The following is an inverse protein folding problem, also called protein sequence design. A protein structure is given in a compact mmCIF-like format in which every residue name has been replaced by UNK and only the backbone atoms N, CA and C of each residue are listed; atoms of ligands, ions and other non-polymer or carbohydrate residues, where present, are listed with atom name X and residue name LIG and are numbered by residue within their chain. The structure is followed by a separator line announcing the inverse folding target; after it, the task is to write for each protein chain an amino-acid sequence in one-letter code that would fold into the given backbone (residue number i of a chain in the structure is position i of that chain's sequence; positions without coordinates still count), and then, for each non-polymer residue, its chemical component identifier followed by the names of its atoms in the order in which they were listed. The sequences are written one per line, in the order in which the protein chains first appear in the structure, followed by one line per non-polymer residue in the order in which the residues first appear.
data_IF_353407600976
#
_entry.id   IF_353407600976
#
_cell.length_a   1.000
_cell.length_b   1.000
_cell.length_c   1.000
_cell.angle_alpha   90.00
_cell.angle_beta   90.00
_cell.angle_gamma   90.00
#
_symmetry.space_group_name_H-M   'P 1'
#
loop_
_entity.id
_entity.type
_entity.pdbx_description
1 polymer ?
#
# COMPACT_ATOMS: atom_id res chain seq x y z
N UNK A 1 5.50 22.08 -36.22
CA UNK A 1 5.45 23.01 -35.86
C UNK A 1 5.11 23.38 -33.94
N UNK A 2 5.94 23.95 -33.41
CA UNK A 2 5.79 24.20 -32.11
C UNK A 2 4.09 25.49 -31.77
N UNK A 3 3.45 24.61 -30.62
CA UNK A 3 1.86 25.30 -30.65
C UNK A 3 2.57 26.49 -29.94
N UNK A 4 1.39 27.33 -30.32
CA UNK A 4 1.15 29.02 -29.21
C UNK A 4 1.53 28.68 -27.89
N UNK A 5 2.08 29.01 -26.93
CA UNK A 5 2.82 29.43 -25.52
C UNK A 5 1.11 29.38 -24.84
N UNK A 6 0.35 29.99 -25.07
CA UNK A 6 -0.72 29.70 -24.55
C UNK A 6 -1.83 28.54 -24.77
N UNK A 7 -1.96 28.15 -26.03
CA UNK A 7 -2.27 26.73 -26.40
C UNK A 7 -1.57 25.45 -25.48
N UNK A 8 -0.20 25.67 -25.44
CA UNK A 8 0.84 24.74 -24.81
C UNK A 8 0.13 24.70 -22.94
N UNK A 9 -0.13 25.83 -22.73
CA UNK A 9 0.04 26.12 -21.18
C UNK A 9 -1.70 26.22 -20.74
N UNK A 10 -2.60 25.72 -21.70
CA UNK A 10 -4.30 25.47 -21.50
C UNK A 10 -4.20 23.73 -21.84
N UNK A 11 -3.28 23.35 -22.61
CA UNK A 11 -3.26 21.71 -22.98
C UNK A 11 -2.91 21.35 -21.17
N UNK A 12 -1.82 21.64 -21.22
CA UNK A 12 -1.16 21.40 -19.72
C UNK A 12 -2.08 21.46 -18.40
N UNK A 13 -3.02 22.44 -18.48
CA UNK A 13 -4.01 22.40 -17.34
C UNK A 13 -4.64 21.54 -17.13
N UNK A 14 -5.17 20.83 -18.49
CA UNK A 14 -5.95 19.47 -18.93
C UNK A 14 -5.21 18.37 -17.87
N UNK A 15 -6.81 17.93 -17.53
CA UNK A 15 -5.88 16.32 -16.89
C UNK A 15 -5.05 15.84 -17.76
N UNK A 16 -4.02 15.46 -17.60
CA UNK A 16 -3.04 14.15 -17.78
C UNK A 16 -2.02 13.61 -16.45
N UNK A 17 -1.66 12.41 -16.91
CA UNK A 17 -0.69 11.54 -16.11
C UNK A 17 0.56 11.93 -16.28
N UNK A 18 1.20 10.69 -15.88
CA UNK A 18 2.51 10.81 -15.90
C UNK A 18 3.48 10.67 -17.12
N UNK A 19 3.44 11.56 -18.22
CA UNK A 19 4.26 11.54 -19.62
C UNK A 19 5.64 12.03 -19.00
N UNK A 20 5.39 13.25 -18.30
CA UNK A 20 7.05 13.70 -17.60
C UNK A 20 8.05 12.46 -17.33
N UNK A 21 7.41 11.72 -16.36
CA UNK A 21 8.28 10.79 -15.80
C UNK A 21 8.84 9.77 -17.29
N UNK A 22 7.98 9.25 -18.43
CA UNK A 22 7.83 8.83 -19.41
C UNK A 22 9.57 9.40 -20.14
N UNK A 23 9.39 10.72 -20.22
CA UNK A 23 10.23 10.98 -21.16
C UNK A 23 11.82 11.23 -20.25
N UNK A 24 11.59 11.24 -18.92
CA UNK A 24 12.78 11.06 -18.15
C UNK A 24 13.34 9.60 -18.22
N UNK A 25 12.63 8.53 -17.91
CA UNK A 25 13.30 7.43 -18.42
C UNK A 25 13.37 7.02 -19.71
N UNK A 26 12.62 7.73 -20.84
CA UNK A 26 13.62 8.12 -22.03
C UNK A 26 14.90 8.57 -22.10
N UNK A 27 14.91 10.06 -21.42
CA UNK A 27 16.55 10.00 -21.42
C UNK A 27 17.51 9.50 -20.78
N UNK A 28 16.91 9.20 -19.59
CA UNK A 28 18.13 7.86 -19.07
C UNK A 28 18.05 6.65 -19.79
N UNK A 29 17.41 6.20 -20.96
CA UNK A 29 17.57 4.79 -21.74
C UNK A 29 18.70 5.41 -22.89
N UNK A 30 18.48 7.00 -23.14
CA UNK A 30 19.13 7.27 -24.80
C UNK A 30 20.09 8.63 -24.64
N UNK A 31 20.21 9.32 -23.24
CA UNK A 31 20.78 10.74 -22.78
C UNK A 31 20.56 11.40 -23.74
N UNK A 32 19.33 11.19 -24.37
CA UNK A 32 19.12 12.66 -25.80
C UNK A 32 18.40 13.69 -24.87
N UNK A 33 18.64 14.52 -24.40
CA UNK A 33 18.52 15.92 -23.46
C UNK A 33 16.97 16.65 -24.29
N UNK A 34 16.65 16.08 -25.26
CA UNK A 34 15.24 16.53 -26.26
C UNK A 34 13.99 15.95 -25.52
N UNK A 35 14.54 14.76 -24.65
CA UNK A 35 13.44 14.19 -24.02
C UNK A 35 13.55 14.13 -22.39
N UNK A 36 15.03 15.00 -21.62
CA UNK A 36 14.58 15.87 -20.74
C UNK A 36 13.95 17.19 -20.67
N UNK A 37 14.13 18.18 -21.90
CA UNK A 37 13.36 19.29 -22.46
C UNK A 37 11.89 18.63 -22.42
N UNK A 38 11.65 17.90 -23.06
CA UNK A 38 10.20 17.40 -22.84
C UNK A 38 9.74 16.83 -21.73
N UNK A 39 10.00 16.60 -20.74
CA UNK A 39 9.77 16.05 -19.45
C UNK A 39 9.28 17.31 -18.78
N UNK A 40 10.38 18.44 -18.88
CA UNK A 40 10.47 19.97 -18.16
C UNK A 40 8.97 20.81 -19.36
N UNK A 41 8.83 20.26 -20.50
CA UNK A 41 7.88 21.21 -20.46
C UNK A 41 6.36 20.70 -20.43
N UNK A 42 6.29 19.34 -19.86
CA UNK A 42 5.23 19.01 -19.38
C UNK A 42 4.81 18.79 -17.70
N UNK A 43 5.80 19.91 -17.01
CA UNK A 43 5.94 20.33 -15.68
C UNK A 43 4.34 21.20 -15.51
N UNK A 44 3.67 20.33 -14.64
CA UNK A 44 2.40 20.84 -14.13
C UNK A 44 2.25 22.22 -13.07
N UNK A 45 2.72 23.51 -13.41
CA UNK A 45 3.04 24.70 -12.31
C UNK A 45 1.73 24.86 -11.57
N UNK A 46 0.41 24.82 -11.51
CA UNK A 46 -0.51 24.37 -10.75
C UNK A 46 -0.85 23.77 -9.51
N UNK A 47 0.14 22.41 -10.10
CA UNK A 47 0.52 21.20 -8.90
C UNK A 47 1.85 21.16 -8.14
N UNK A 48 2.84 21.26 -8.76
CA UNK A 48 3.87 20.88 -8.66
C UNK A 48 4.63 22.36 -7.20
N UNK A 49 4.31 23.10 -8.04
CA UNK A 49 4.46 24.77 -7.09
C UNK A 49 4.21 24.72 -5.77
N UNK A 50 2.95 24.29 -5.30
CA UNK A 50 2.46 24.37 -4.34
C UNK A 50 3.15 23.41 -3.36
N UNK A 51 3.70 22.38 -4.18
CA UNK A 51 4.55 20.86 -3.27
C UNK A 51 6.28 21.30 -2.64
N UNK A 52 6.09 22.29 -3.70
CA UNK A 52 8.02 22.89 -3.72
C UNK A 52 7.76 24.01 -2.42
N UNK A 53 6.82 24.61 -2.28
CA UNK A 53 6.66 25.64 -0.69
C UNK A 53 5.93 24.42 0.19
N UNK A 54 6.04 24.01 0.18
CA UNK A 54 6.00 22.67 1.50
C UNK A 54 4.25 23.04 1.41
N UNK A 55 3.74 22.98 0.92
CA UNK A 55 1.89 23.77 1.04
C UNK A 55 0.98 22.60 0.40
N UNK A 56 0.04 21.79 1.16
CA UNK A 56 -0.71 20.53 1.10
C UNK A 56 -2.11 21.69 0.59
N UNK A 57 -1.96 21.74 -0.77
CA UNK A 57 -3.33 22.18 -1.86
C UNK A 57 -3.39 21.12 -2.30
N UNK A 58 -3.68 20.01 -1.82
CA UNK A 58 -4.60 19.33 -2.79
C UNK A 58 -6.07 19.03 -2.73
N UNK A 59 -6.48 19.43 -2.17
CA UNK A 59 -7.97 19.52 -2.09
C UNK A 59 -8.79 19.76 -3.42
N UNK A 60 -9.41 18.26 -3.52
CA UNK A 60 -10.65 18.52 -4.95
C UNK A 60 -9.42 18.02 -6.18
N UNK A 61 -8.57 18.35 -6.08
CA UNK A 61 -7.34 17.32 -7.30
C UNK A 61 -7.73 15.70 -7.76
N UNK A 62 -7.80 16.33 -8.71
CA UNK A 62 -7.65 14.34 -9.58
C UNK A 62 -6.71 13.54 -9.07
N UNK A 63 -6.40 12.90 -7.94
CA UNK A 63 -5.90 11.83 -6.80
C UNK A 63 -4.50 11.14 -7.90
N UNK A 64 -4.64 10.10 -8.82
CA UNK A 64 -4.61 9.64 -9.88
C UNK A 64 -3.63 10.01 -11.17
N UNK A 65 -4.33 10.82 -11.47
CA UNK A 65 -2.95 12.59 -12.51
C UNK A 65 -2.31 12.82 -11.57
N UNK A 66 -2.55 12.78 -10.08
CA UNK A 66 -1.39 13.77 -9.35
C UNK A 66 -0.20 13.70 -9.10
N UNK A 67 -0.30 12.17 -8.93
CA UNK A 67 0.67 10.95 -7.95
C UNK A 67 1.90 10.97 -9.18
N UNK A 68 1.57 10.70 -10.28
CA UNK A 68 2.24 10.41 -11.69
C UNK A 68 3.25 11.41 -11.74
N UNK A 69 2.83 12.93 -11.46
CA UNK A 69 3.27 13.89 -11.84
C UNK A 69 4.87 14.19 -10.64
N UNK A 70 4.47 13.66 -9.15
CA UNK A 70 5.70 13.35 -8.28
C UNK A 70 6.41 12.21 -8.63
N UNK A 71 6.34 12.01 -8.90
CA UNK A 71 6.61 10.44 -9.73
C UNK A 71 7.76 10.88 -11.06
N UNK A 72 7.55 12.01 -11.40
CA UNK A 72 8.54 12.74 -12.68
C UNK A 72 9.61 13.43 -11.94
N UNK A 73 9.11 14.06 -10.63
CA UNK A 73 9.89 14.76 -9.95
C UNK A 73 11.35 13.73 -9.28
N UNK A 74 10.68 12.30 -8.65
CA UNK A 74 11.36 11.75 -8.18
C UNK A 74 12.65 11.32 -8.69
N UNK A 75 12.24 11.38 -10.23
CA UNK A 75 13.09 10.64 -11.40
C UNK A 75 13.88 11.86 -11.91
N UNK A 76 13.20 13.16 -12.05
CA UNK A 76 14.27 14.14 -12.23
C UNK A 76 15.10 13.98 -11.02
N UNK A 77 14.80 13.83 -9.33
CA UNK A 77 15.83 13.99 -8.74
C UNK A 77 17.45 13.25 -9.06
N UNK A 78 16.53 11.92 -8.99
CA UNK A 78 17.57 10.41 -9.80
C UNK A 78 18.91 11.03 -10.99
N UNK A 79 18.24 11.86 -11.50
CA UNK A 79 18.97 11.58 -12.81
C UNK A 79 20.10 13.01 -12.93
N UNK A 80 19.28 13.68 -11.79
CA UNK A 80 19.85 15.18 -12.01
C UNK A 80 20.77 16.19 -10.87
N UNK A 81 20.26 14.89 -9.52
CA UNK A 81 20.03 15.43 -8.58
C UNK A 81 19.46 16.36 -8.09
N UNK A 82 18.77 17.21 -8.54
CA UNK A 82 17.75 18.58 -8.05
C UNK A 82 17.01 18.21 -6.48
N UNK A 83 17.85 19.14 -6.09
CA UNK A 83 17.24 18.80 -4.42
C UNK A 83 15.70 19.33 -4.46
N UNK A 84 15.32 20.26 -5.21
CA UNK A 84 14.28 20.53 -4.77
C UNK A 84 12.84 19.46 -5.61
N UNK A 85 12.95 19.33 -6.05
CA UNK A 85 12.31 17.59 -7.10
C UNK A 85 12.84 16.84 -5.60
N UNK A 86 13.36 16.04 -4.79
CA UNK A 86 14.13 15.36 -3.92
C UNK A 86 12.79 16.05 -2.35
N UNK A 87 13.05 17.16 -2.20
CA UNK A 87 12.18 17.62 -1.15
C UNK A 87 10.73 17.58 -1.33
N UNK A 88 10.13 18.18 -2.68
CA UNK A 88 9.00 18.21 -3.38
C UNK A 88 8.64 16.75 -2.72
N UNK A 89 9.16 15.63 -3.34
CA UNK A 89 8.55 14.21 -3.81
C UNK A 89 8.11 13.47 -2.07
N UNK A 90 9.32 14.26 -1.19
CA UNK A 90 9.57 13.83 0.37
C UNK A 90 8.31 14.37 1.12
N UNK A 91 7.96 15.32 0.96
CA UNK A 91 6.77 16.11 1.35
C UNK A 91 5.75 15.55 0.95
N UNK A 92 5.64 15.60 -0.67
CA UNK A 92 3.88 15.08 -0.97
C UNK A 92 3.84 13.58 -0.60
N UNK A 93 4.94 12.72 -0.23
CA UNK A 93 4.91 11.35 0.29
C UNK A 93 4.43 11.60 2.03
N UNK A 94 4.96 12.57 2.82
CA UNK A 94 4.48 12.70 3.87
C UNK A 94 3.15 12.84 4.42
N UNK A 95 2.69 14.25 3.53
CA UNK A 95 1.32 14.39 3.55
C UNK A 95 0.92 13.39 3.06
N UNK A 96 0.37 12.97 1.78
CA UNK A 96 -0.19 11.99 1.46
C UNK A 96 -0.46 10.52 2.72
N UNK A 97 0.30 10.61 3.38
CA UNK A 97 0.37 9.53 4.34
C UNK A 97 -0.31 9.77 6.07
N UNK A 98 0.26 10.66 6.38
CA UNK A 98 -0.44 11.71 7.11
C UNK A 98 -1.65 11.66 6.97
N UNK A 99 -2.14 12.58 5.97
CA UNK A 99 -3.27 13.68 6.47
C UNK A 99 -4.35 12.70 4.80
N UNK A 100 -4.29 12.00 4.30
CA UNK A 100 -5.12 11.93 2.83
C UNK A 100 -5.08 9.88 2.97
N UNK A 101 -4.60 9.66 3.71
CA UNK A 101 -4.42 8.05 3.66
C UNK A 101 -5.19 7.43 4.83
N UNK A 102 -6.22 6.60 4.31
CA UNK A 102 -6.97 5.55 5.31
C UNK A 102 -6.08 4.49 5.96
N UNK A 103 -6.57 3.73 6.86
CA UNK A 103 -6.73 2.34 7.42
C UNK A 103 -5.48 1.80 6.62
N UNK A 104 -6.53 1.11 5.73
CA UNK A 104 -5.66 0.12 4.39
C UNK A 104 -4.57 0.37 3.10
N UNK A 105 -4.16 1.61 3.79
CA UNK A 105 -3.72 2.48 3.09
C UNK A 105 -3.71 3.08 1.36
N UNK A 106 -4.73 3.33 1.36
CA UNK A 106 -5.62 3.78 0.04
C UNK A 106 -6.00 5.05 0.36
N UNK A 107 -6.25 6.28 -0.17
CA UNK A 107 -6.27 7.36 -0.39
C UNK A 107 -7.50 7.67 -1.65
N UNK A 108 -7.87 8.53 -1.25
CA UNK A 108 -9.08 9.42 -2.51
C UNK A 108 -10.60 9.00 -2.47
N UNK A 109 -11.24 9.64 -2.85
CA UNK A 109 -12.70 9.54 -2.62
C UNK A 109 -13.31 10.02 -3.81
N UNK A 110 -13.98 9.51 -4.58
CA UNK A 110 -14.61 9.35 -5.80
C UNK A 110 -13.40 10.13 -6.91
N UNK A 111 -12.09 9.47 -6.88
CA UNK A 111 -10.98 9.78 -7.55
C UNK A 111 -10.28 10.81 -7.30
N UNK A 112 -10.80 11.80 -6.35
CA UNK A 112 -10.36 12.82 -5.63
C UNK A 112 -9.55 13.30 -4.85
N UNK A 113 -8.80 13.95 -4.13
CA UNK A 113 -8.02 14.25 -3.04
C UNK A 113 -9.16 14.99 -2.28
N UNK A 114 -9.70 14.96 -0.76
CA UNK A 114 -10.61 15.73 0.18
C UNK A 114 -9.27 16.51 0.72
N UNK A 115 -10.27 18.03 1.91
CA UNK A 115 -9.39 18.50 2.20
C UNK A 115 -8.77 17.77 3.69
N UNK A 116 -7.22 17.88 3.83
CA UNK A 116 -6.50 17.48 5.00
C UNK A 116 -7.28 17.19 6.25
N UNK A 117 -6.93 16.12 6.79
CA UNK A 117 -7.48 15.25 8.03
C UNK A 117 -8.79 15.52 8.08
N UNK A 118 -9.89 15.26 6.57
CA UNK A 118 -11.41 15.17 6.74
C UNK A 118 -11.96 13.79 6.58
N UNK A 119 -11.31 12.79 7.19
CA UNK A 119 -11.45 11.16 6.80
C UNK A 119 -13.18 10.94 6.63
N UNK A 120 -13.48 11.02 7.93
CA UNK A 120 -15.04 10.93 8.36
C UNK A 120 -15.93 11.03 7.06
N UNK A 121 -15.67 12.19 6.65
CA UNK A 121 -16.81 12.79 5.49
C UNK A 121 -16.85 12.05 4.01
N UNK A 122 -15.08 11.39 3.76
CA UNK A 122 -15.02 10.92 3.13
C UNK A 122 -15.10 9.07 2.85
N UNK A 123 -15.53 8.76 3.60
CA UNK A 123 -16.07 7.09 3.78
C UNK A 123 -16.58 7.11 2.85
N UNK A 124 -17.10 6.18 1.71
CA UNK A 124 -17.68 6.68 0.79
C UNK A 124 -17.77 4.84 0.06
N UNK A 125 -19.07 4.61 -0.91
CA UNK A 125 -18.92 3.52 -1.79
C UNK A 125 -17.81 3.52 -3.08
N UNK A 126 -16.86 4.68 -3.11
CA UNK A 126 -15.83 4.94 -3.58
C UNK A 126 -14.71 5.64 -3.38
N UNK A 127 -14.30 4.86 -2.15
CA UNK A 127 -12.83 5.22 -1.32
C UNK A 127 -11.94 4.56 -1.98
N UNK A 128 -10.68 5.01 -2.18
CA UNK A 128 -9.55 3.95 -2.40
C UNK A 128 -9.16 3.87 -3.91
N UNK A 129 -9.45 4.91 -4.76
CA UNK A 129 -8.87 4.16 -6.20
C UNK A 129 -7.54 3.51 -6.43
N UNK A 130 -7.49 2.12 -7.02
CA UNK A 130 -6.54 1.34 -6.83
C UNK A 130 -5.06 1.79 -7.44
N UNK A 131 -4.96 2.80 -8.61
CA UNK A 131 -3.97 3.59 -9.48
C UNK A 131 -3.48 4.13 -8.14
N UNK A 132 -4.47 4.87 -7.39
CA UNK A 132 -3.59 6.00 -6.59
C UNK A 132 -2.72 5.24 -5.56
N UNK A 133 -2.87 3.79 -4.95
CA UNK A 133 -2.07 2.83 -4.09
C UNK A 133 -1.05 2.55 -4.94
N UNK A 134 -1.37 2.10 -6.73
CA UNK A 134 -0.18 1.60 -7.11
C UNK A 134 0.66 2.92 -7.21
N UNK A 135 0.49 4.12 -7.95
CA UNK A 135 1.64 5.02 -7.96
C UNK A 135 1.78 5.24 -6.67
N UNK A 136 1.57 5.30 -5.41
CA UNK A 136 2.25 5.59 -4.08
C UNK A 136 3.17 4.66 -3.91
N UNK A 137 2.69 3.11 -4.58
CA UNK A 137 3.83 2.32 -3.91
C UNK A 137 5.27 2.16 -4.62
N UNK A 138 4.68 3.04 -5.93
CA UNK A 138 6.01 3.48 -6.68
C UNK A 138 6.99 4.66 -6.17
N UNK A 139 6.27 5.86 -5.58
CA UNK A 139 7.47 6.61 -4.73
C UNK A 139 7.63 6.32 -3.90
N UNK A 140 6.80 5.29 -3.02
CA UNK A 140 7.63 4.52 -1.75
C UNK A 140 8.92 3.66 -1.97
N UNK A 141 8.74 3.27 -3.18
CA UNK A 141 10.58 2.81 -3.93
C UNK A 141 11.62 3.58 -4.01
N UNK A 142 11.11 5.13 -4.56
CA UNK A 142 12.16 5.96 -5.04
C UNK A 142 12.49 6.18 -3.69
N UNK A 143 11.78 6.99 -2.78
CA UNK A 143 12.43 6.87 -1.31
C UNK A 143 13.34 6.11 -0.59
N UNK A 144 12.59 5.00 -0.79
CA UNK A 144 13.63 3.95 -0.07
C UNK A 144 14.80 3.74 -0.29
N UNK A 145 14.83 3.93 -1.76
CA UNK A 145 16.30 3.66 -2.21
C UNK A 145 17.34 5.21 -2.03
N UNK A 146 16.80 6.27 -1.99
CA UNK A 146 17.47 7.51 -1.32
C UNK A 146 17.60 7.45 -0.04
N UNK A 147 16.99 6.78 0.74
CA UNK A 147 16.96 6.52 2.72
C UNK A 147 16.03 5.19 2.76
N UNK A 148 16.99 4.69 3.43
CA UNK A 148 15.90 3.14 3.74
C UNK A 148 15.31 3.29 5.00
N UNK A 149 14.36 4.62 4.82
CA UNK A 149 13.43 4.37 5.53
C UNK A 149 12.34 3.24 6.22
N UNK A 150 12.01 2.64 7.35
CA UNK A 150 11.50 1.99 7.75
C UNK A 150 9.87 2.79 7.99
N UNK A 151 9.51 3.18 8.00
CA UNK A 151 8.60 4.29 7.58
C UNK A 151 8.13 4.20 6.21
N UNK A 152 8.53 4.03 4.99
CA UNK A 152 8.07 3.70 3.90
C UNK A 152 8.04 2.27 3.72
N UNK A 153 8.90 1.64 4.49
CA UNK A 153 8.50 0.35 4.03
C UNK A 153 7.43 -0.32 4.90
N UNK A 154 6.76 0.21 6.29
CA UNK A 154 5.97 0.19 6.70
C UNK A 154 4.49 0.69 5.86
N UNK A 155 5.00 1.54 5.26
CA UNK A 155 3.13 2.09 4.16
C UNK A 155 3.39 0.85 3.30
N UNK A 156 4.58 0.86 2.79
CA UNK A 156 4.34 -0.18 1.26
C UNK A 156 3.70 -1.88 2.25
N UNK A 157 3.98 -2.03 3.04
CA UNK A 157 3.38 -3.36 3.72
C UNK A 157 2.28 -3.28 3.62
N UNK A 158 1.71 -2.34 4.52
CA UNK A 158 0.18 -2.16 4.70
C UNK A 158 -0.70 -2.05 3.95
N UNK A 159 -0.34 -1.00 2.68
CA UNK A 159 -0.66 -1.28 1.30
C UNK A 159 -1.00 -2.11 0.35
N UNK A 160 -0.09 -2.70 0.40
CA UNK A 160 0.34 -3.84 -0.59
C UNK A 160 -0.89 -5.09 0.14
N UNK A 161 -1.05 -5.12 1.40
CA UNK A 161 -1.55 -6.66 1.74
C UNK A 161 -3.05 -5.93 1.86
N UNK A 162 -3.50 -4.94 2.44
CA UNK A 162 -4.73 -4.17 2.88
C UNK A 162 -5.95 -3.94 1.36
N UNK A 163 -5.28 -3.41 0.42
CA UNK A 163 -5.74 -2.31 -0.94
C UNK A 163 -5.40 -3.74 -1.77
N UNK A 164 -3.85 -3.36 -2.00
CA UNK A 164 -3.29 -4.01 -3.61
C UNK A 164 -3.64 -5.97 -3.85
N UNK A 165 -3.28 -6.71 -2.84
CA UNK A 165 -3.86 -7.61 -2.42
C UNK A 165 -5.42 -8.30 -2.56
N UNK A 166 -5.82 -7.31 -2.01
CA UNK A 166 -7.19 -7.09 -1.66
C UNK A 166 -8.32 -6.62 -2.90
N UNK A 167 -7.84 -6.23 -3.43
CA UNK A 167 -8.54 -5.59 -4.94
C UNK A 167 -8.52 -6.87 -6.04
N UNK A 168 -7.93 -8.07 -5.92
CA UNK A 168 -7.97 -8.84 -6.60
C UNK A 168 -8.94 -10.12 -6.29
N UNK A 169 -10.05 -10.24 -6.75
CA UNK A 169 -10.79 -11.37 -7.00
C UNK A 169 -10.38 -12.92 -6.77
N UNK A 170 -9.56 -13.80 -5.81
CA UNK A 170 -9.08 -14.83 -6.19
C UNK A 170 -10.26 -15.89 -7.14
N UNK A 171 -11.18 -15.99 -7.24
CA UNK A 171 -12.28 -16.82 -8.02
C UNK A 171 -11.87 -16.68 -9.28
N UNK A 172 -11.67 -15.48 -10.36
CA UNK A 172 -11.84 -15.14 -11.03
C UNK A 172 -10.75 -14.15 -11.76
N UNK A 173 -9.70 -13.84 -11.07
CA UNK A 173 -8.83 -12.90 -11.20
C UNK A 173 -8.75 -11.27 -11.91
N UNK A 174 -10.01 -10.88 -11.60
CA UNK A 174 -10.43 -9.78 -12.01
C UNK A 174 -10.36 -9.31 -10.27
N UNK A 175 -10.42 -7.51 -10.96
CA UNK A 175 -10.11 -6.62 -9.99
C UNK A 175 -10.76 -5.42 -9.63
N UNK A 176 -10.94 -4.98 -8.52
CA UNK A 176 -11.70 -3.74 -8.45
C UNK A 176 -10.97 -2.16 -8.53
N UNK A 177 -12.02 -1.39 -8.91
CA UNK A 177 -11.58 -0.19 -9.17
C UNK A 177 -11.53 1.04 -7.87
N UNK A 178 -11.91 0.74 -7.27
CA UNK A 178 -12.08 1.04 -5.62
C UNK A 178 -12.02 0.10 -4.56
N UNK A 179 -11.79 0.36 -3.08
CA UNK A 179 -11.67 -0.26 -2.42
C UNK A 179 -13.11 0.67 -1.55
N UNK A 180 -14.36 0.43 -1.07
CA UNK A 180 -15.13 0.87 -0.67
C UNK A 180 -15.27 0.49 0.64
N UNK A 181 -15.42 1.98 1.27
CA UNK A 181 -14.87 1.83 2.88
C UNK A 181 -15.93 1.85 3.51
N UNK A 182 -17.44 2.88 3.22
CA UNK A 182 -18.52 2.86 3.54
C UNK A 182 -19.05 1.60 4.37
N UNK A 183 -19.35 1.26 5.85
CA UNK A 183 -20.32 0.22 6.09
C UNK A 183 -21.33 -0.55 5.53
N UNK A 184 -21.21 -1.37 4.86
CA UNK A 184 -22.15 -2.33 4.18
C UNK A 184 -22.38 -2.31 2.68
N UNK A 185 -21.30 -1.88 1.99
CA UNK A 185 -21.01 -1.27 0.80
C UNK A 185 -20.29 -2.68 0.26
N UNK A 186 -19.85 -3.48 -0.61
CA UNK A 186 -19.23 -4.44 -1.76
C UNK A 186 -17.76 -4.25 -2.66
N UNK A 187 -17.11 -4.71 -2.91
CA UNK A 187 -16.07 -4.76 -3.73
C UNK A 187 -16.49 -5.02 -5.03
N UNK A 188 -16.61 -3.87 -6.09
CA UNK A 188 -17.15 -4.68 -7.58
C UNK A 188 -15.96 -4.31 -8.29
N UNK A 189 -16.22 -5.85 -9.20
CA UNK A 189 -14.87 -6.21 -9.98
C UNK A 189 -15.16 -6.14 -11.31
N UNK A 190 -14.08 -5.99 -12.03
CA UNK A 190 -13.76 -6.03 -13.59
C UNK A 190 -14.30 -7.22 -14.49
N UNK A 191 -14.82 -6.71 -15.47
CA UNK A 191 -15.19 -8.00 -16.17
C UNK A 191 -14.15 -8.55 -17.06
N UNK A 192 -14.50 -9.72 -18.03
CA UNK A 192 -13.19 -9.77 -18.87
C UNK A 192 -12.71 -9.47 -20.26
N UNK A 193 -14.21 -8.96 -20.64
CA UNK A 193 -14.03 -8.43 -21.86
C UNK A 193 -14.22 -6.68 -22.53
N UNK A 194 -15.27 -6.49 -21.14
CA UNK A 194 -15.58 -4.77 -21.25
C UNK A 194 -15.22 -3.72 -20.26
N UNK A 195 -14.43 -3.73 -19.59
CA UNK A 195 -13.54 -2.92 -18.61
C UNK A 195 -12.17 -2.87 -18.70
N UNK A 196 -12.02 -1.64 -19.60
CA UNK A 196 -10.74 -0.63 -19.93
C UNK A 196 -10.50 0.10 -18.66
N UNK A 197 -10.55 0.09 -17.82
CA UNK A 197 -10.28 0.75 -16.47
C UNK A 197 -9.08 1.27 -16.52
N UNK A 198 -8.56 2.04 -16.03
CA UNK A 198 -6.81 2.64 -15.37
C UNK A 198 -7.19 1.35 -14.49
N UNK A 199 -7.41 1.22 -13.19
CA UNK A 199 -7.13 0.20 -12.84
C UNK A 199 -6.76 -1.27 -12.92
N UNK A 200 -7.54 -1.77 -13.78
CA UNK A 200 -7.07 -2.67 -14.50
C UNK A 200 -6.23 -3.20 -15.17
N UNK A 201 -5.42 -2.08 -15.98
CA UNK A 201 -4.08 -1.90 -15.90
C UNK A 201 -3.08 -1.71 -14.65
N UNK A 202 -3.30 -1.26 -14.08
CA UNK A 202 -2.66 -0.75 -12.99
C UNK A 202 -2.98 -2.14 -11.94
N UNK A 203 -3.87 -2.80 -11.83
CA UNK A 203 -3.99 -4.00 -11.56
C UNK A 203 -3.04 -5.17 -11.71
N UNK A 204 -3.06 -5.34 -13.83
CA UNK A 204 -2.18 -6.30 -14.10
C UNK A 204 -0.85 -6.53 -13.35
N UNK A 205 -0.09 -4.95 -13.28
CA UNK A 205 0.85 -4.70 -12.95
C UNK A 205 1.20 -4.95 -11.48
N UNK A 206 0.48 -4.53 -10.50
CA UNK A 206 0.37 -4.61 -9.15
C UNK A 206 0.91 -5.99 -8.83
N UNK A 207 -0.28 -6.77 -9.70
CA UNK A 207 0.73 -8.54 -9.29
C UNK A 207 1.28 -9.13 -9.79
N UNK A 208 1.98 -8.06 -10.48
CA UNK A 208 3.13 -9.27 -11.24
C UNK A 208 4.76 -8.62 -10.31
N UNK A 209 4.36 -7.13 -9.52
CA UNK A 209 5.42 -7.09 -8.51
C UNK A 209 5.54 -7.01 -7.09
N UNK A 210 4.62 -8.05 -6.87
CA UNK A 210 4.70 -8.60 -5.27
C UNK A 210 6.26 -8.84 -4.91
N UNK A 211 7.27 -9.13 -5.78
CA UNK A 211 8.45 -9.40 -5.80
C UNK A 211 9.58 -8.19 -5.44
N UNK A 212 9.06 -7.25 -5.55
CA UNK A 212 9.88 -6.20 -6.31
C UNK A 212 10.89 -5.31 -4.93
N UNK A 213 9.93 -5.34 -3.78
CA UNK A 213 10.45 -4.58 -2.23
C UNK A 213 10.71 -5.50 -1.35
N UNK A 214 10.50 -7.06 -1.29
CA UNK A 214 10.68 -7.91 -0.27
C UNK A 214 12.35 -7.76 -0.14
N UNK A 215 13.45 -7.42 -0.99
CA UNK A 215 14.45 -7.07 -0.49
C UNK A 215 15.30 -5.99 -1.11
N UNK A 216 15.82 -5.11 -0.89
CA UNK A 216 16.81 -3.83 -1.55
C UNK A 216 18.49 -4.31 -0.44
N UNK A 217 19.34 -3.99 -1.62
CA UNK A 217 20.68 -4.06 -1.48
C UNK A 217 21.46 -2.64 -1.54
N UNK A 218 22.38 -2.76 -0.64
CA UNK A 218 23.10 -1.78 -0.47
C UNK A 218 24.84 -2.36 -0.61
N UNK A 219 25.95 -1.79 -0.47
CA UNK A 219 27.31 -2.13 -0.76
C UNK A 219 27.34 -3.28 -0.29
N UNK A 220 27.53 -3.00 1.10
CA UNK A 220 27.78 -4.33 2.08
C UNK A 220 26.75 -4.95 2.94
N UNK A 221 25.35 -4.45 2.66
CA UNK A 221 24.16 -4.85 3.31
C UNK A 221 23.09 -5.39 2.61
N UNK A 222 22.32 -5.82 3.16
CA UNK A 222 20.90 -6.86 2.77
C UNK A 222 20.22 -6.46 3.30
N UNK A 223 18.78 -5.38 3.10
CA UNK A 223 17.72 -5.24 3.78
C UNK A 223 16.61 -6.44 3.21
N UNK A 224 15.99 -6.34 4.59
CA UNK A 224 14.49 -7.55 4.25
C UNK A 224 13.89 -7.04 5.05
N UNK A 225 12.69 -6.51 3.65
CA UNK A 225 11.28 -5.43 4.21
C UNK A 225 10.19 -5.97 4.27
N UNK A 226 10.11 -6.83 3.63
CA UNK A 226 8.78 -7.77 3.00
C UNK A 226 8.89 -9.51 3.97
N UNK A 227 8.07 -9.83 4.59
CA UNK A 227 7.81 -11.27 4.78
C UNK A 227 7.20 -12.00 4.12
N UNK A 228 7.79 -12.27 2.42
CA UNK A 228 6.90 -12.59 1.66
C UNK A 228 7.93 -14.44 1.34
N UNK A 229 7.64 -15.19 1.22
CA UNK A 229 8.11 -16.54 1.03
C UNK A 229 8.68 -16.33 -0.14
N UNK A 230 10.08 -16.96 -0.59
CA UNK A 230 10.82 -15.66 -1.68
C UNK A 230 12.63 -16.28 -1.94
N UNK A 231 12.68 -16.47 -3.02
CA UNK A 231 14.52 -16.81 -3.01
C UNK A 231 15.40 -15.49 -4.11
N UNK A 232 16.22 -15.30 -3.13
CA UNK A 232 16.84 -14.27 -3.94
C UNK A 232 18.07 -14.48 -4.16
N UNK A 233 18.58 -14.24 -5.31
CA UNK A 233 19.65 -15.08 -5.84
C UNK A 233 20.79 -13.13 -6.15
N UNK A 234 21.71 -12.89 -5.42
CA UNK A 234 22.84 -11.98 -5.49
C UNK A 234 24.13 -12.80 -6.42
N UNK A 235 24.08 -12.59 -7.71
CA UNK A 235 25.35 -13.48 -8.01
C UNK A 235 26.27 -12.53 -7.13
N UNK A 236 26.63 -11.43 -7.43
CA UNK A 236 27.45 -10.34 -7.67
C UNK A 236 28.41 -10.93 -6.18
N UNK A 237 27.49 -11.12 -5.31
CA UNK A 237 28.34 -11.62 -3.66
C UNK A 237 28.03 -12.98 -3.55
N UNK A 238 28.06 -14.20 -4.51
CA UNK A 238 27.49 -15.32 -4.59
C UNK A 238 26.77 -15.91 -3.32
N UNK A 239 25.81 -14.99 -3.20
CA UNK A 239 24.94 -15.55 -2.15
C UNK A 239 23.08 -15.87 -2.67
N UNK A 240 23.02 -17.09 -2.52
CA UNK A 240 21.51 -17.44 -2.46
C UNK A 240 20.90 -16.90 -0.96
N UNK A 241 19.90 -16.31 -0.62
CA UNK A 241 19.12 -16.18 0.13
C UNK A 241 17.62 -17.09 -0.20
N UNK A 242 17.19 -17.56 0.69
CA UNK A 242 15.60 -18.59 1.20
C UNK A 242 14.92 -18.22 2.42
N UNK A 243 14.07 -17.34 1.52
CA UNK A 243 13.05 -16.69 3.01
C UNK A 243 11.59 -17.83 3.27
N UNK A 244 11.38 -18.33 4.33
CA UNK A 244 10.44 -19.35 4.30
C UNK A 244 9.66 -18.43 5.62
N UNK A 245 8.53 -18.56 5.29
CA UNK A 245 7.27 -17.92 5.88
C UNK A 245 6.10 -18.39 5.54
N UNK A 246 4.88 -18.17 6.63
CA UNK A 246 3.20 -17.99 6.27
C UNK A 246 2.82 -16.74 7.07
N UNK A 247 3.56 -15.93 7.20
CA UNK A 247 3.16 -14.35 7.38
C UNK A 247 2.50 -13.68 6.03
N UNK A 248 1.48 -13.06 6.77
CA UNK A 248 0.68 -13.13 8.12
C UNK A 248 -0.04 -13.96 9.16
N UNK A 249 -0.19 -15.15 8.83
CA UNK A 249 -0.97 -16.03 9.35
C UNK A 249 0.10 -16.56 10.33
N UNK A 250 1.47 -16.41 10.37
CA UNK A 250 2.16 -16.88 11.37
C UNK A 250 3.22 -15.88 11.85
N UNK A 251 3.38 -15.31 12.86
CA UNK A 251 4.71 -13.99 13.22
C UNK A 251 6.08 -14.56 12.99
N UNK A 252 6.69 -15.57 12.36
CA UNK A 252 7.73 -16.16 12.64
C UNK A 252 8.11 -16.15 10.87
N UNK A 253 9.28 -15.80 10.75
CA UNK A 253 10.55 -15.95 9.05
C UNK A 253 11.68 -16.67 9.33
N UNK A 254 12.12 -17.26 8.56
CA UNK A 254 12.81 -17.98 8.14
C UNK A 254 14.12 -18.08 7.47
N UNK A 255 14.74 -17.08 7.18
CA UNK A 255 16.00 -17.07 6.49
C UNK A 255 17.20 -17.97 6.26
N UNK A 256 17.15 -18.70 5.30
CA UNK A 256 18.60 -19.65 4.80
C UNK A 256 19.81 -18.95 4.09
N UNK A 257 20.82 -18.65 4.39
CA UNK A 257 21.53 -18.25 3.34
C UNK A 257 22.76 -19.37 2.67
N UNK A 258 22.41 -19.31 1.56
CA UNK A 258 23.82 -20.27 0.73
C UNK A 258 24.87 -19.42 0.15
N UNK A 259 25.53 -19.93 0.39
CA UNK A 259 27.16 -18.70 0.18
C UNK A 259 28.39 -19.47 -0.44
N UNK A 260 28.43 -19.06 -2.00
CA UNK A 260 30.01 -19.95 -2.69
C UNK A 260 31.37 -19.51 -1.74
N UNK A 261 31.40 -18.82 -0.47
CA UNK A 261 32.24 -18.74 -0.03
C UNK A 261 32.11 -17.87 1.34
N UNK A 262 32.61 -18.03 2.61
CA UNK A 262 32.03 -17.37 4.07
C UNK A 262 32.19 -15.72 3.49
N UNK A 263 31.45 -15.00 3.93
CA UNK A 263 31.47 -13.67 3.42
C UNK A 263 31.00 -12.66 4.96
N UNK A 264 31.16 -11.38 4.80
CA UNK A 264 30.96 -10.53 5.86
C UNK A 264 29.90 -9.69 5.53
N UNK A 265 28.25 -9.33 5.57
CA UNK A 265 27.63 -8.98 5.35
C UNK A 265 26.75 -8.45 6.66
N UNK A 266 26.09 -7.25 6.72
CA UNK A 266 25.41 -6.69 7.04
C UNK A 266 23.82 -7.07 6.79
N UNK A 267 23.25 -8.59 7.57
CA UNK A 267 21.37 -8.11 6.89
C UNK A 267 20.59 -7.38 8.23
N UNK A 268 19.83 -6.66 7.22
CA UNK A 268 19.57 -5.90 7.94
C UNK A 268 17.90 -5.97 8.38
N UNK A 269 16.88 -6.85 9.15
CA UNK A 269 15.61 -6.56 9.17
C UNK A 269 14.71 -5.68 10.04
N UNK A 270 13.98 -5.28 8.58
CA UNK A 270 12.55 -4.60 9.53
C UNK A 270 12.33 -5.09 10.95
N UNK A 271 12.05 -4.23 11.37
CA UNK A 271 11.77 -3.88 12.61
C UNK A 271 10.01 -2.93 12.77
N UNK A 272 8.83 -3.86 12.30
CA UNK A 272 7.89 -2.73 11.76
C UNK A 272 7.22 -2.07 12.69
N UNK A 273 6.59 -1.40 12.97
CA UNK A 273 6.08 0.10 13.74
C UNK A 273 4.87 -1.42 14.78
N UNK A 274 3.77 -2.12 13.76
CA UNK A 274 3.35 -3.01 14.29
C UNK A 274 3.48 -3.65 15.66
N UNK A 275 5.15 -4.37 15.29
CA UNK A 275 5.84 -5.32 16.08
C UNK A 275 5.28 -5.11 17.47
N UNK A 276 5.45 -6.22 18.47
CA UNK A 276 5.83 -6.17 19.62
C UNK A 276 7.27 -5.99 19.97
N UNK A 277 8.16 -6.57 20.68
CA UNK A 277 9.07 -7.17 20.93
C UNK A 277 9.78 -8.39 19.95
N UNK A 278 10.43 -8.15 19.35
CA UNK A 278 10.67 -9.55 18.76
C UNK A 278 11.86 -10.40 19.10
N UNK A 279 12.05 -11.67 18.87
CA UNK A 279 12.86 -12.56 19.17
C UNK A 279 13.79 -12.97 17.79
N UNK A 280 14.77 -12.34 17.72
CA UNK A 280 15.54 -13.08 17.01
C UNK A 280 16.54 -14.08 17.04
N UNK A 281 16.63 -15.64 16.44
CA UNK A 281 17.94 -16.20 16.65
C UNK A 281 18.61 -16.32 15.19
N UNK A 282 20.27 -16.94 15.46
CA UNK A 282 21.26 -16.79 14.69
C UNK A 282 22.03 -18.52 14.49
N UNK A 283 21.24 -19.72 13.92
CA UNK A 283 21.96 -20.56 14.12
C UNK A 283 21.21 -21.29 15.22
N UNK A 284 20.24 -21.24 15.92
CA UNK A 284 19.40 -21.08 17.24
C UNK A 284 19.84 -20.46 18.03
N UNK A 285 20.72 -19.92 18.11
CA UNK A 285 21.14 -18.78 19.34
C UNK A 285 20.56 -18.04 19.26
N UNK A 286 19.99 -17.19 20.38
CA UNK A 286 19.10 -15.86 20.33
C UNK A 286 20.28 -14.94 20.57
N UNK A 287 20.00 -13.74 19.76
CA UNK A 287 20.46 -12.67 19.39
C UNK A 287 19.87 -11.22 19.90
N UNK A 288 20.30 -10.47 21.26
CA UNK A 288 19.95 -9.64 21.52
C UNK A 288 19.46 -8.23 20.96
N UNK A 289 17.89 -8.36 21.06
CA UNK A 289 17.36 -7.33 19.64
C UNK A 289 17.71 -5.88 20.97
N UNK A 290 18.44 -4.52 20.38
CA UNK A 290 18.27 -3.25 20.99
C UNK A 290 17.84 -2.13 20.26
N UNK A 291 17.56 -2.59 19.40
CA UNK A 291 16.43 -1.38 17.99
C UNK A 291 15.33 -1.35 19.40
N UNK A 292 14.66 -0.29 18.49
CA UNK A 292 12.92 0.04 18.81
C UNK A 292 12.22 -0.63 17.01
N UNK A 293 10.75 -0.26 17.58
CA UNK A 293 10.17 -0.38 16.23
C UNK A 293 10.41 0.94 15.63
N UNK A 294 9.57 0.71 14.51
CA UNK A 294 10.48 1.55 12.78
C UNK A 294 12.08 2.10 13.01
N UNK A 295 12.67 0.89 13.04
CA UNK A 295 13.97 0.35 12.61
C UNK A 295 14.53 -0.66 12.02
N UNK A 296 15.64 -1.19 11.90
CA UNK A 296 16.43 -2.02 11.42
C UNK A 296 17.00 -2.96 12.59
N UNK A 297 17.11 -4.06 12.75
CA UNK A 297 17.18 -5.24 12.88
C UNK A 297 18.68 -5.52 12.57
N UNK A 298 20.15 -4.71 13.11
CA UNK A 298 21.37 -5.10 12.36
C UNK A 298 22.28 -6.37 12.72
N UNK A 299 22.51 -7.28 11.84
CA UNK A 299 23.02 -8.47 12.13
C UNK A 299 24.37 -8.29 10.92
N UNK A 300 25.26 -7.28 11.46
CA UNK A 300 26.53 -7.42 11.28
C UNK A 300 28.06 -8.95 11.65
N UNK A 301 28.04 -9.51 10.56
CA UNK A 301 28.53 -11.10 11.11
C UNK A 301 29.27 -11.46 9.60
N UNK A 302 30.40 -12.32 9.75
CA UNK A 302 30.56 -13.42 8.52
C UNK A 302 29.61 -14.04 9.04
N UNK A 303 28.93 -14.52 7.82
CA UNK A 303 28.02 -15.51 7.31
C UNK A 303 28.80 -16.31 6.68
N UNK A 304 28.77 -18.40 6.83
CA UNK A 304 28.95 -19.15 6.26
C UNK A 304 27.65 -19.75 5.65
N UNK A 305 28.37 -20.96 4.68
CA UNK A 305 27.36 -21.65 3.76
C UNK A 305 26.52 -22.37 4.96
N UNK A 306 24.93 -21.86 4.58
CA UNK A 306 24.04 -23.08 5.77
C UNK A 306 23.28 -21.84 6.53
N UNK A 307 23.72 -21.34 7.03
CA UNK A 307 23.66 -20.33 8.16
C UNK A 307 22.03 -19.97 7.86
N UNK A 308 21.57 -19.58 9.09
CA UNK A 308 19.79 -19.64 9.65
C UNK A 308 19.68 -18.25 10.70
N UNK A 309 18.74 -17.04 10.15
CA UNK A 309 18.45 -16.92 10.69
C UNK A 309 16.94 -17.18 10.72
N UNK A 310 16.50 -16.98 11.79
CA UNK A 310 14.94 -16.70 12.71
C UNK A 310 14.25 -15.77 13.12
N UNK A 311 13.35 -14.64 12.99
CA UNK A 311 12.92 -14.04 13.66
C UNK A 311 11.24 -14.05 13.68
N UNK A 312 10.73 -13.75 15.03
CA UNK A 312 9.82 -13.37 15.23
C UNK A 312 9.09 -12.35 15.73
N UNK A 313 8.14 -11.66 14.98
CA UNK A 313 7.41 -10.48 15.44
C UNK A 313 6.00 -10.77 15.69
N UNK A 314 5.97 -10.67 17.06
CA UNK A 314 4.42 -10.51 18.00
C UNK A 314 3.37 -9.94 17.32
N UNK A 315 2.60 -10.12 16.85
CA UNK A 315 1.40 -9.42 16.49
C UNK A 315 0.09 -8.99 17.45
N UNK A 316 -0.80 -7.87 17.50
CA UNK A 316 -1.74 -7.87 18.10
C UNK A 316 -3.00 -7.42 18.06
N UNK A 317 -3.72 -7.47 18.11
CA UNK A 317 -5.11 -6.91 17.81
C UNK A 317 -4.76 -5.19 18.29
N UNK A 318 -5.34 -4.51 17.30
CA UNK A 318 -5.47 -2.62 17.73
C UNK A 318 -6.77 -2.34 16.82
N UNK A 319 -6.74 -1.33 17.14
CA UNK A 319 -7.93 0.05 17.15
C UNK A 319 -7.14 1.18 16.34
N UNK A 320 -7.05 1.49 14.80
CA UNK A 320 -6.88 2.68 14.54
C UNK A 320 -7.64 3.69 14.45
N UNK A 321 -8.32 4.43 15.38
CA UNK A 321 -9.07 5.80 15.55
C UNK A 321 -8.70 6.44 14.22
N UNK A 322 -9.76 6.97 13.93
CA UNK A 322 -9.77 8.42 12.69
C UNK A 322 -9.41 9.73 13.50
N UNK A 323 -8.91 10.08 12.90
CA UNK A 323 -8.01 11.17 13.21
C UNK A 323 -8.92 12.57 13.34
N UNK A 324 -10.20 12.59 12.41
CA UNK A 324 -10.91 13.80 12.99
C UNK A 324 -12.03 13.17 13.38
N UNK A 325 -12.67 11.43 13.94
CA UNK A 325 -13.23 10.92 14.37
C UNK A 325 -13.24 9.97 15.03
N UNK A 326 -12.45 10.24 16.58
CA UNK A 326 -11.98 8.96 17.31
C UNK A 326 -13.16 7.79 17.59
N UNK A 327 -14.67 8.22 17.38
CA UNK A 327 -15.40 7.39 17.72
C UNK A 327 -15.61 6.55 16.78
N UNK A 328 -14.68 6.36 15.15
CA UNK A 328 -14.29 5.02 14.12
C UNK A 328 -13.53 4.98 14.40
N UNK A 329 -12.90 3.99 13.67
CA UNK A 329 -12.03 3.06 13.97
C UNK A 329 -11.97 1.96 13.33
N UNK A 330 -10.84 1.28 12.41
CA UNK A 330 -10.13 -0.06 12.02
C UNK A 330 -9.59 -0.61 12.46
N UNK A 331 -10.39 -2.24 12.92
CA UNK A 331 -9.64 -3.37 13.33
C UNK A 331 -8.05 -3.19 12.65
N UNK A 332 -6.90 -3.79 13.55
CA UNK A 332 -6.05 -4.40 12.85
C UNK A 332 -5.27 -5.74 13.71
N UNK A 333 -5.05 -6.38 13.01
CA UNK A 333 -3.96 -7.34 14.07
C UNK A 333 -2.60 -7.62 13.13
N UNK A 334 -1.46 -6.88 13.56
CA UNK A 334 -0.28 -6.56 13.01
C UNK A 334 -0.33 -5.29 11.99
N UNK A 335 -0.23 -5.26 10.15
CA UNK A 335 -0.14 -4.99 9.43
C UNK A 335 -1.64 -4.88 8.67
N UNK A 336 -2.18 -6.12 9.00
CA UNK A 336 -3.45 -6.51 8.46
C UNK A 336 -4.64 -6.02 8.54
N UNK A 337 -5.55 -5.28 7.84
CA UNK A 337 -7.06 -4.75 8.55
C UNK A 337 -7.92 -5.83 8.26
N UNK A 338 -8.73 -5.77 9.36
CA UNK A 338 -9.84 -6.44 9.87
C UNK A 338 -11.11 -6.16 8.90
N UNK A 339 -11.36 -6.79 8.22
CA UNK A 339 -13.20 -6.36 8.14
C UNK A 339 -14.68 -7.46 8.66
N UNK A 340 -15.29 -6.61 8.79
CA UNK A 340 -16.36 -7.92 9.47
C UNK A 340 -17.12 -7.97 8.51
N UNK A 341 -17.85 -9.22 8.10
CA UNK A 341 -18.42 -9.83 7.23
C UNK A 341 -19.86 -9.71 7.49
N UNK A 342 -20.59 -9.10 6.82
CA UNK A 342 -22.34 -8.81 6.93
C UNK A 342 -23.17 -9.52 5.69
N UNK A 343 -22.36 -10.25 4.95
CA UNK A 343 -23.47 -11.19 4.34
C UNK A 343 -23.69 -10.65 2.70
N UNK A 344 -24.76 -11.05 2.22
CA UNK A 344 -25.04 -10.91 0.56
C UNK A 344 -26.47 -9.59 0.64
N UNK A 345 -27.37 -9.85 1.49
CA UNK A 345 -28.91 -9.47 1.89
C UNK A 345 -28.72 -8.11 0.93
N UNK A 346 -29.65 -8.05 -0.09
CA UNK A 346 -29.50 -6.99 -1.24
C UNK A 346 -28.85 -6.80 -2.25
N UNK A 347 -28.04 -7.33 -1.89
CA UNK A 347 -26.96 -7.06 -3.10
C UNK A 347 -27.41 -7.91 -4.77
N UNK A 348 -27.36 -7.06 -5.96
CA UNK A 348 -27.16 -7.58 -6.86
C UNK A 348 -26.44 -8.71 -7.80
N UNK A 349 -27.31 -9.78 -8.18
CA UNK A 349 -26.12 -10.59 -8.81
C UNK A 349 -25.19 -9.75 -10.03
N UNK A 350 -23.91 -10.07 -9.87
CA UNK A 350 -23.00 -9.62 -10.72
C UNK A 350 -23.80 -10.16 -12.14
N UNK A 351 -23.78 -8.95 -12.79
CA UNK A 351 -23.87 -8.51 -14.26
C UNK A 351 -23.57 -10.13 -15.09
N UNK A 352 -24.39 -10.58 -15.93
CA UNK A 352 -23.92 -11.57 -16.62
C UNK A 352 -22.58 -10.78 -17.53
N UNK A 353 -21.01 -11.60 -17.58
CA UNK A 353 -19.84 -10.92 -18.16
C UNK A 353 -20.41 -10.95 -19.94
N UNK A 354 -21.57 -11.15 -20.00
CA UNK A 354 -22.20 -11.33 -21.42
C UNK A 354 -22.92 -10.03 -22.00
N UNK A 355 -23.40 -8.98 -21.02
CA UNK A 355 -23.93 -7.88 -21.38
C UNK A 355 -23.44 -6.75 -21.76
N UNK A 356 -23.24 -6.64 -23.02
CA UNK A 356 -22.62 -5.43 -23.87
C UNK A 356 -22.76 -4.07 -23.31
N UNK A 357 -23.91 -3.81 -23.08
CA UNK A 357 -25.07 -3.02 -22.85
C UNK A 357 -24.55 -1.98 -21.49
N UNK A 358 -24.29 -3.08 -20.35
CA UNK A 358 -23.78 -2.72 -19.23
C UNK A 358 -22.15 -2.24 -19.30
N UNK A 359 -22.05 -1.14 -19.87
CA UNK A 359 -20.78 -0.94 -19.37
C UNK A 359 -20.31 -0.63 -18.05
N UNK A 360 -18.79 -1.16 -17.54
CA UNK A 360 -18.02 -0.65 -16.99
C UNK A 360 -18.66 0.10 -15.46
N UNK A 361 -19.99 -0.17 -15.29
CA UNK A 361 -19.95 0.39 -14.28
C UNK A 361 -19.35 0.11 -12.50
N UNK A 362 -17.48 0.42 -12.33
CA UNK A 362 -17.23 0.72 -11.58
C UNK A 362 -18.02 1.80 -10.36
N UNK A 363 -19.00 2.66 -11.25
CA UNK A 363 -19.77 3.12 -10.13
C UNK A 363 -21.27 2.30 -9.68
N UNK A 364 -21.34 2.12 -8.83
CA UNK A 364 -22.43 1.37 -8.15
C UNK A 364 -23.39 2.91 -7.79
N UNK A 365 -24.25 3.66 -8.71
CA UNK A 365 -24.70 4.79 -8.33
C UNK A 365 -25.95 4.72 -7.26
N UNK A 366 -26.62 3.50 -6.74
CA UNK A 366 -27.29 3.37 -5.86
C UNK A 366 -27.01 1.74 -5.13
N UNK A 367 -25.58 2.00 -3.78
CA UNK A 367 -25.53 1.07 -2.98
C UNK A 367 -27.04 1.31 -2.37
N UNK A 368 -27.61 0.34 -2.44
CA UNK A 368 -29.12 0.21 -1.36
C UNK A 368 -28.38 -1.05 -0.47
N UNK A 369 -27.98 0.01 0.92
CA UNK A 369 -27.48 -0.78 2.06
C UNK A 369 -28.53 -0.88 2.94
N UNK A 370 -28.83 -2.20 3.64
CA UNK A 370 -29.38 -2.93 4.64
C UNK A 370 -29.73 -1.75 6.09
N UNK A 371 -30.50 -1.48 6.45
CA UNK A 371 -30.50 -1.02 7.67
C UNK A 371 -30.38 -1.73 8.62
N UNK A 372 -29.76 -1.86 9.99
CA UNK A 372 -29.40 -2.39 11.17
C UNK A 372 -28.20 -3.14 11.08
N UNK A 373 -27.31 -2.76 9.96
CA UNK A 373 -26.13 -4.02 9.73
C UNK A 373 -25.49 -4.06 11.47
N UNK A 374 -25.14 -4.51 11.19
CA UNK A 374 -23.71 -4.77 12.68
C UNK A 374 -22.48 -4.25 12.34
N UNK A 375 -22.47 -3.18 12.72
CA UNK A 375 -21.24 -1.93 12.41
C UNK A 375 -21.04 -1.13 13.73
N UNK A 376 -21.10 -1.69 14.59
CA UNK A 376 -21.05 -0.69 16.17
C UNK A 376 -19.98 -2.08 16.84
N UNK A 377 -19.19 -1.61 17.84
CA UNK A 377 -18.27 -2.19 18.85
C UNK A 377 -18.06 -1.74 19.67
N UNK A 378 -18.15 -2.26 20.82
CA UNK A 378 -17.71 -2.21 22.52
C UNK A 378 -16.16 -2.06 22.70
N UNK A 379 -15.29 -1.26 21.91
CA UNK A 379 -14.05 -1.88 21.67
C UNK A 379 -13.51 -1.20 22.91
N UNK A 380 -12.51 -1.94 23.65
CA UNK A 380 -11.44 -1.76 24.53
C UNK A 380 -10.10 -1.91 24.69
N UNK A 381 -9.09 -1.06 24.63
CA UNK A 381 -8.09 -0.61 24.35
C UNK A 381 -6.81 -1.41 24.94
N UNK A 382 -7.43 -1.94 26.26
CA UNK A 382 -6.54 -2.49 27.28
C UNK A 382 -6.86 -3.81 27.25
N UNK A 383 -8.12 -4.35 27.17
CA UNK A 383 -8.42 -6.07 26.50
C UNK A 383 -9.08 -5.85 25.48
N UNK A 384 -8.67 -5.80 24.30
CA UNK A 384 -8.71 -6.04 22.67
C UNK A 384 -9.55 -7.34 22.85
N UNK A 385 -8.99 -8.52 23.45
CA UNK A 385 -9.40 -9.97 23.44
C UNK A 385 -10.84 -10.71 24.05
N UNK A 386 -10.99 -9.70 24.82
CA UNK A 386 -12.64 -9.41 25.18
C UNK A 386 -13.89 -8.66 23.67
N UNK A 387 -13.74 -8.68 23.51
CA UNK A 387 -14.40 -7.66 21.77
C UNK A 387 -14.12 -8.72 20.68
N UNK A 388 -13.46 -9.20 20.20
CA UNK A 388 -12.68 -9.87 18.97
C UNK A 388 -11.89 -11.28 19.51
N UNK A 389 -12.44 -12.27 19.24
CA UNK A 389 -12.29 -13.94 19.64
C UNK A 389 -11.59 -14.09 18.37
N UNK A 390 -10.25 -14.72 18.81
CA UNK A 390 -9.33 -16.02 17.53
C UNK A 390 -10.26 -16.86 17.33
N UNK A 391 -11.06 -17.33 16.10
CA UNK A 391 -11.57 -18.48 15.59
C UNK A 391 -11.18 -19.34 14.97
N UNK A 392 -10.57 -20.96 15.27
CA UNK A 392 -9.84 -21.90 13.45
C UNK A 392 -8.60 -21.52 13.69
N UNK A 393 -8.13 -21.99 12.66
CA UNK A 393 -7.26 -21.23 11.66
C UNK A 393 -6.73 -20.20 10.76
N UNK A 394 -5.60 -19.73 11.07
CA UNK A 394 -5.33 -18.89 10.01
C UNK A 394 -5.92 -17.08 10.83
N UNK A 395 -6.18 -15.87 10.58
CA UNK A 395 -6.41 -14.55 10.76
C UNK A 395 -8.23 -14.09 10.89
N UNK A 396 -8.70 -15.66 11.38
CA UNK A 396 -10.50 -15.44 11.47
C UNK A 396 -10.57 -15.38 12.97
N UNK A 397 -11.83 -14.31 12.75
CA UNK A 397 -11.98 -13.87 14.28
C UNK A 397 -13.54 -13.59 13.82
N UNK A 398 -14.04 -13.71 15.71
CA UNK A 398 -15.50 -13.42 15.94
C UNK A 398 -15.68 -12.01 17.09
N UNK A 399 -16.69 -11.31 16.55
CA UNK A 399 -17.50 -10.51 17.53
C UNK A 399 -18.25 -11.36 18.62
N UNK A 400 -18.40 -10.34 19.94
CA UNK A 400 -19.31 -10.93 20.27
C UNK A 400 -20.91 -11.26 20.18
N UNK A 401 -21.15 -10.12 19.36
CA UNK A 401 -22.53 -10.45 18.19
C UNK A 401 -22.60 -11.33 17.02
N UNK A 402 -21.62 -11.74 17.53
CA UNK A 402 -21.36 -13.19 16.32
C UNK A 402 -21.18 -12.78 15.06
N UNK A 403 -20.60 -11.45 14.71
CA UNK A 403 -20.08 -11.20 13.01
C UNK A 403 -18.82 -11.91 12.96
N UNK A 404 -18.49 -12.55 11.98
CA UNK A 404 -17.54 -13.00 11.80
C UNK A 404 -16.32 -12.08 10.94
N UNK A 405 -14.88 -11.88 11.10
CA UNK A 405 -13.99 -10.96 11.13
C UNK A 405 -12.69 -11.58 10.53
N UNK A 406 -12.43 -10.85 9.08
CA UNK A 406 -11.20 -11.72 8.37
C UNK A 406 -10.17 -10.85 7.86
N UNK A 407 -9.23 -10.78 7.50
CA UNK A 407 -8.82 -10.01 6.60
C UNK A 407 -9.38 -9.61 5.67
N UNK A 408 -8.76 -7.86 5.31
CA UNK A 408 -9.70 -7.29 4.57
C UNK A 408 -9.50 -8.00 3.02
N UNK A 409 -8.39 -8.57 2.77
CA UNK A 409 -8.48 -8.77 1.82
C UNK A 409 -8.60 -10.63 1.36
N UNK A 410 -9.10 -11.16 2.61
CA UNK A 410 -10.09 -12.62 1.96
C UNK A 410 -11.64 -11.65 2.21
N UNK A 411 -11.76 -11.20 2.01
CA UNK A 411 -13.50 -10.50 2.10
C UNK A 411 -13.78 -10.13 0.78
N UNK A 412 -14.85 -10.96 0.08
CA UNK A 412 -14.40 -10.96 -1.30
C UNK A 412 -16.80 -11.27 -1.78
N UNK A 413 -16.68 -10.69 -2.38
CA UNK A 413 -18.43 -10.58 -2.67
C UNK A 413 -19.44 -11.03 -1.72
N UNK A 414 -18.99 -10.06 -1.02
CA UNK A 414 -20.41 -9.61 0.34
C UNK A 414 -20.14 -8.58 0.34
N UNK A 415 -21.04 -7.83 1.79
CA UNK A 415 -21.04 -7.01 2.65
C UNK A 415 -19.98 -6.84 3.71
N UNK A 416 -19.06 -5.51 3.64
CA UNK A 416 -18.24 -5.40 4.82
C UNK A 416 -18.38 -4.80 5.54
N UNK A 417 -18.04 -4.54 7.02
CA UNK A 417 -17.60 -2.86 7.53
C UNK A 417 -15.85 -3.09 7.76
N UNK A 418 -15.20 -2.15 7.57
CA UNK A 418 -13.47 -1.81 7.96
C UNK A 418 -13.42 -0.72 8.69
N UNK A 419 -14.34 0.58 8.94
CA UNK A 419 -14.84 1.37 9.80
C UNK A 419 -15.85 1.28 10.82
N UNK A 420 -15.67 0.45 11.99
CA UNK A 420 -16.36 0.40 13.40
C UNK A 420 -16.89 1.63 14.04
N UNK A 421 -18.40 1.48 14.52
CA UNK A 421 -18.75 2.49 15.19
C UNK A 421 -17.95 2.34 16.89
N UNK A 422 -17.38 2.34 17.19
CA UNK A 422 -16.69 2.52 18.56
C UNK A 422 -17.85 3.01 19.67
N UNK A 423 -18.23 2.61 20.36
CA UNK A 423 -18.99 2.57 21.64
C UNK A 423 -18.07 3.08 22.37
N UNK A 424 -18.27 3.66 23.23
CA UNK A 424 -17.66 3.66 25.21
C UNK A 424 -18.15 3.08 25.86
N UNK A 425 -17.04 1.89 26.62
CA UNK A 425 -17.92 1.05 27.70
C UNK A 425 -18.40 2.29 29.06
#
# INVERSE_FOLDING_TARGET
RPLPEETSRKMIRNEFGGINESFYNLYALTGDERYRWLAGFFYHNDVIDPLKEQRDDLGTKHTNTFIPKVLAEARNYELTGDGDSKALSEFFWHTMIGRHTFAPGCSSDKEHYFDPDEFSKHISGYTGETCCTYNMLKLSRHLFCWEASPEVADYYERALYNHILGQQDPATGMVSYFLPLQSGTHKVYSTPENSFWCCVGSGFESHAKYAESIYYRGEDCLYVNLFIPSELAWKEKGLNLRQETRFPEEETTRLTLALETPRRLAVKLRYPSWSGRPTVRVNGKSVRVKQHPRSYITLDRRWEDGDRIEVTYPMRLAMERMPDNPRKGALLYGPVVLAGVLGTEGMQPPAPYSNPLRYNDYYIYDYHIPQGLPCSLPWDDRHPERVLKRTGKGLTFVTESGVQVLPLYDVHRQRYVVYWDCMEQ
#
